data_IF_854836096610
#
_entry.id   IF_854836096610
#
_cell.length_a   1.000
_cell.length_b   1.000
_cell.length_c   1.000
_cell.angle_alpha   90.00
_cell.angle_beta   90.00
_cell.angle_gamma   90.00
#
_symmetry.space_group_name_H-M   'P 1'
#
loop_
_entity.id
_entity.type
_entity.pdbx_description
1 polymer ?
#
# COMPACT_ATOMS: atom_id res chain seq x y z
N UNK A 1 -33.14 -26.81 -13.45
CA UNK A 1 -31.74 -28.03 -12.81
C UNK A 1 -32.15 -27.74 -11.47
N UNK A 2 -32.50 -28.44 -10.70
CA UNK A 2 -32.43 -28.33 -8.69
C UNK A 2 -30.64 -28.81 -8.70
N UNK A 3 -30.37 -27.30 -8.19
CA UNK A 3 -28.85 -27.35 -7.54
C UNK A 3 -28.81 -28.43 -6.02
N UNK A 4 -28.03 -29.04 -6.63
CA UNK A 4 -27.80 -30.27 -5.77
C UNK A 4 -27.09 -29.59 -4.46
N UNK A 5 -27.48 -29.11 -3.39
CA UNK A 5 -26.80 -29.31 -2.14
C UNK A 5 -25.28 -29.42 -2.04
N UNK A 6 -24.34 -28.55 -2.27
CA UNK A 6 -23.07 -29.03 -1.86
C UNK A 6 -22.94 -29.02 -0.27
N UNK A 7 -22.17 -30.17 0.44
CA UNK A 7 -22.41 -29.81 1.47
C UNK A 7 -20.90 -29.16 2.35
N UNK A 8 -21.13 -27.56 2.81
CA UNK A 8 -20.57 -26.55 3.04
C UNK A 8 -19.14 -27.21 3.18
N UNK A 9 -18.63 -28.13 4.34
CA UNK A 9 -17.90 -28.88 4.84
C UNK A 9 -16.64 -29.91 3.09
N UNK A 10 -17.77 -29.63 2.12
CA UNK A 10 -16.70 -29.98 0.86
C UNK A 10 -15.84 -28.66 0.08
N UNK A 11 -16.83 -27.93 0.51
CA UNK A 11 -16.61 -26.41 -0.41
C UNK A 11 -15.41 -25.99 0.58
N UNK A 12 -15.29 -25.86 1.57
CA UNK A 12 -14.31 -25.44 3.02
C UNK A 12 -12.97 -26.42 2.62
N UNK A 13 -12.91 -27.97 2.60
CA UNK A 13 -12.04 -28.28 2.19
C UNK A 13 -11.56 -27.75 0.53
N UNK A 14 -11.74 -28.17 -0.53
CA UNK A 14 -11.67 -28.06 -1.47
C UNK A 14 -11.20 -26.24 -1.67
N UNK A 15 -11.39 -25.07 -1.29
CA UNK A 15 -11.17 -23.80 -1.07
C UNK A 15 -9.94 -24.21 0.02
N UNK A 16 -9.59 -24.62 0.57
CA UNK A 16 -8.18 -25.02 1.89
C UNK A 16 -7.59 -25.48 0.84
N UNK A 17 -7.66 -26.50 -0.27
CA UNK A 17 -6.81 -26.71 -1.31
C UNK A 17 -6.62 -25.55 -2.25
N UNK A 18 -7.40 -25.36 -3.01
CA UNK A 18 -7.15 -23.94 -3.97
C UNK A 18 -6.42 -22.87 -3.52
N UNK A 19 -6.60 -22.16 -1.66
CA UNK A 19 -5.48 -21.29 -1.13
C UNK A 19 -3.87 -21.98 -1.32
N UNK A 20 -3.90 -23.63 -0.92
CA UNK A 20 -2.22 -23.70 -1.05
C UNK A 20 -1.86 -23.78 -2.71
N UNK A 21 -2.45 -24.27 -3.69
CA UNK A 21 -1.90 -24.64 -4.73
C UNK A 21 -2.48 -23.05 -5.28
N UNK A 22 -2.69 -21.74 -4.90
CA UNK A 22 -2.77 -20.55 -5.59
C UNK A 22 -1.39 -19.58 -4.94
N UNK A 23 -0.59 -20.41 -4.36
CA UNK A 23 0.65 -19.86 -3.74
C UNK A 23 1.59 -19.83 -4.49
N UNK A 24 1.46 -21.03 -5.68
CA UNK A 24 2.58 -21.39 -6.66
C UNK A 24 2.15 -20.49 -7.59
N UNK A 25 3.38 -19.94 -8.62
CA UNK A 25 3.38 -19.48 -9.06
C UNK A 25 2.58 -20.44 -10.67
N UNK A 26 2.57 -21.53 -10.73
CA UNK A 26 1.63 -22.25 -11.88
C UNK A 26 0.27 -22.37 -11.31
N UNK A 27 0.20 -22.70 -10.18
CA UNK A 27 -1.20 -22.46 -10.01
C UNK A 27 -1.85 -21.01 -9.88
N UNK A 28 -1.45 -20.25 -9.56
CA UNK A 28 -2.18 -18.94 -9.79
C UNK A 28 -2.19 -18.40 -11.34
N UNK A 29 -1.53 -19.16 -11.99
CA UNK A 29 -1.65 -18.20 -13.53
C UNK A 29 -2.79 -19.45 -13.73
N UNK A 30 -2.84 -20.64 -13.47
CA UNK A 30 -3.78 -21.85 -13.86
C UNK A 30 -5.58 -21.32 -13.49
N UNK A 31 -5.87 -20.58 -12.33
CA UNK A 31 -6.63 -20.29 -11.53
C UNK A 31 -6.93 -18.94 -12.31
N UNK A 32 -5.99 -18.35 -12.59
CA UNK A 32 -6.77 -16.87 -12.94
C UNK A 32 -7.05 -16.98 -14.19
N UNK A 33 -6.80 -18.23 -15.59
CA UNK A 33 -7.48 -18.63 -16.46
C UNK A 33 -8.35 -19.37 -16.14
N UNK A 34 -8.70 -20.13 -15.43
CA UNK A 34 -9.67 -20.99 -14.65
C UNK A 34 -11.54 -20.54 -15.17
N UNK A 35 -12.35 -20.89 -16.31
CA UNK A 35 -13.11 -20.46 -16.13
C UNK A 35 -14.41 -20.46 -15.04
N UNK A 36 -14.63 -19.12 -14.30
CA UNK A 36 -16.08 -18.99 -13.55
C UNK A 36 -14.94 -19.26 -11.91
N UNK A 37 -14.03 -19.65 -11.97
CA UNK A 37 -13.41 -19.90 -10.08
C UNK A 37 -13.22 -18.44 -9.29
N UNK A 38 -12.99 -17.52 -10.12
CA UNK A 38 -12.92 -16.48 -9.23
C UNK A 38 -13.85 -15.86 -9.39
N UNK A 39 -14.97 -15.74 -10.30
CA UNK A 39 -16.51 -15.14 -9.92
C UNK A 39 -17.03 -16.12 -8.96
N UNK A 40 -16.65 -17.05 -8.90
CA UNK A 40 -17.25 -18.04 -7.80
C UNK A 40 -16.72 -18.12 -6.67
N UNK A 41 -15.96 -17.66 -6.48
CA UNK A 41 -14.86 -17.13 -4.77
C UNK A 41 -15.34 -15.98 -4.29
N UNK A 42 -15.17 -15.26 -5.34
CA UNK A 42 -15.78 -13.65 -5.08
C UNK A 42 -17.46 -13.49 -4.65
N UNK A 43 -18.14 -14.22 -5.60
CA UNK A 43 -19.48 -14.21 -5.30
C UNK A 43 -20.01 -14.80 -4.12
N UNK A 44 -19.13 -15.77 -3.82
CA UNK A 44 -19.48 -16.52 -2.66
C UNK A 44 -18.90 -15.43 -1.00
N UNK A 45 -17.83 -15.31 -1.32
CA UNK A 45 -16.95 -14.14 -0.49
C UNK A 45 -18.31 -12.44 -0.59
N UNK A 46 -19.10 -12.47 -0.84
CA UNK A 46 -19.92 -11.49 -1.24
C UNK A 46 -21.34 -11.56 -0.44
N UNK A 47 -21.57 -12.44 -0.79
CA UNK A 47 -22.67 -13.35 -0.10
C UNK A 47 -22.65 -13.50 1.40
N UNK A 48 -21.68 -13.90 1.53
CA UNK A 48 -21.33 -13.96 3.15
C UNK A 48 -20.98 -12.70 3.43
N UNK A 49 -20.12 -11.41 3.18
CA UNK A 49 -20.51 -10.20 3.31
C UNK A 49 -22.23 -9.52 3.38
N UNK A 50 -22.99 -10.10 2.69
CA UNK A 50 -24.10 -9.66 2.55
C UNK A 50 -25.11 -10.18 3.45
N UNK A 51 -24.98 -11.49 3.68
CA UNK A 51 -25.56 -12.06 4.92
C UNK A 51 -24.91 -11.93 6.45
N UNK A 52 -23.94 -10.71 6.47
CA UNK A 52 -23.49 -10.73 7.70
C UNK A 52 -22.98 -11.91 8.52
N UNK A 53 -22.05 -12.33 7.83
CA UNK A 53 -21.73 -13.91 7.99
C UNK A 53 -19.99 -13.54 7.66
N UNK A 54 -19.24 -12.23 8.20
CA UNK A 54 -17.53 -12.14 6.97
C UNK A 54 -16.93 -12.78 8.10
N UNK A 55 -17.17 -14.14 8.74
CA UNK A 55 -16.61 -15.18 9.66
C UNK A 55 -16.41 -16.48 9.26
N UNK A 56 -17.52 -16.45 8.15
CA UNK A 56 -18.01 -18.19 7.52
C UNK A 56 -16.58 -18.50 7.47
N UNK A 57 -16.48 -19.86 7.99
CA UNK A 57 -15.39 -21.09 7.77
C UNK A 57 -14.82 -20.71 6.68
N UNK A 58 -15.25 -20.54 4.81
CA UNK A 58 -14.74 -20.85 4.16
C UNK A 58 -14.16 -19.28 3.15
N UNK A 59 -14.70 -18.15 4.49
CA UNK A 59 -14.15 -16.76 3.68
C UNK A 59 -12.75 -16.73 3.93
N UNK A 60 -12.07 -17.22 4.86
CA UNK A 60 -10.84 -16.75 4.98
C UNK A 60 -9.90 -17.46 3.71
N UNK A 61 -10.72 -19.08 3.61
CA UNK A 61 -9.85 -19.64 2.21
C UNK A 61 -10.22 -18.77 0.93
N UNK A 62 -11.29 -18.28 0.84
CA UNK A 62 -11.80 -17.54 -0.65
C UNK A 62 -10.77 -16.25 -0.67
N UNK A 63 -10.64 -15.64 0.29
CA UNK A 63 -9.71 -14.26 0.44
C UNK A 63 -8.22 -14.50 0.67
N UNK A 64 -7.86 -15.48 0.71
CA UNK A 64 -6.22 -15.86 1.10
C UNK A 64 -6.25 -16.76 -1.16
N UNK A 65 -7.12 -17.09 -1.44
CA UNK A 65 -7.02 -17.25 -3.10
C UNK A 65 -6.95 -15.94 -3.44
N UNK A 66 -8.06 -15.13 -2.82
CA UNK A 66 -7.65 -13.50 -3.93
C UNK A 66 -6.64 -13.55 -3.68
N UNK A 67 -5.74 -12.92 -2.33
CA UNK A 67 -5.00 -12.43 -1.70
C UNK A 67 -3.62 -13.49 -3.21
N UNK A 68 -3.01 -14.36 -3.26
CA UNK A 68 -2.61 -14.89 -3.74
C UNK A 68 -2.77 -14.89 -5.30
N UNK A 69 -3.51 -14.79 -5.65
CA UNK A 69 -4.40 -14.44 -7.34
C UNK A 69 -3.97 -13.05 -7.75
N UNK A 70 -3.80 -12.08 -6.46
CA UNK A 70 -3.74 -10.16 -6.81
C UNK A 70 -2.09 -10.29 -7.19
N UNK A 71 -1.53 -11.13 -6.36
CA UNK A 71 -0.05 -11.14 -6.68
C UNK A 71 0.70 -10.61 -8.04
N UNK A 72 1.55 -9.69 -8.16
CA UNK A 72 2.02 -9.22 -9.28
C UNK A 72 1.28 -9.29 -10.92
N UNK A 73 0.00 -8.54 -10.03
CA UNK A 73 -1.26 -8.77 -11.04
C UNK A 73 -0.59 -8.03 -12.70
N UNK A 74 -0.39 -6.52 -12.26
CA UNK A 74 0.27 -5.54 -13.07
C UNK A 74 1.15 -5.79 -14.33
N UNK A 75 1.91 -6.73 -13.65
CA UNK A 75 2.90 -7.65 -14.74
C UNK A 75 2.88 -9.06 -15.33
N UNK A 76 1.98 -10.06 -14.79
CA UNK A 76 1.29 -11.19 -15.27
C UNK A 76 -0.25 -11.38 -16.30
N UNK A 77 -0.69 -10.30 -16.06
CA UNK A 77 -2.06 -10.49 -16.20
C UNK A 77 -2.30 -8.74 -17.14
N UNK A 78 -2.08 -9.33 -18.42
CA UNK A 78 -2.56 -7.78 -19.76
C UNK A 78 -3.69 -7.35 -19.13
N UNK A 79 -3.89 -5.84 -18.95
CA UNK A 79 -4.91 -5.21 -18.48
C UNK A 79 -5.16 -4.01 -19.64
N UNK A 80 -6.17 -3.53 -19.42
CA UNK A 80 -6.24 -1.86 -19.94
C UNK A 80 -5.10 -0.61 -19.50
N UNK A 81 -4.54 -1.13 -18.01
CA UNK A 81 -3.65 -0.16 -17.30
C UNK A 81 -2.23 -0.50 -18.28
N UNK A 82 -2.10 -1.67 -18.45
CA UNK A 82 -0.51 -2.14 -18.63
C UNK A 82 -0.33 -1.65 -20.27
N UNK A 83 -1.65 -1.46 -21.30
CA UNK A 83 -1.66 -1.22 -22.54
C UNK A 83 -1.29 0.68 -22.12
N UNK A 84 -2.03 1.53 -21.14
CA UNK A 84 -1.96 2.83 -21.31
C UNK A 84 -0.30 3.12 -20.64
N UNK A 85 0.66 2.13 -20.54
CA UNK A 85 1.98 2.27 -19.59
C UNK A 85 2.75 2.02 -21.13
N UNK A 86 2.29 1.17 -22.00
CA UNK A 86 3.15 0.95 -23.23
C UNK A 86 3.14 1.88 -23.95
N UNK A 87 1.77 2.66 -24.30
CA UNK A 87 1.49 3.97 -25.33
C UNK A 87 1.75 5.17 -24.16
N UNK A 88 2.04 5.30 -23.22
CA UNK A 88 3.21 6.42 -22.46
C UNK A 88 4.13 6.51 -22.26
N UNK A 89 5.05 5.22 -22.49
CA UNK A 89 6.02 4.91 -22.69
C UNK A 89 6.70 5.59 -24.47
N UNK A 90 5.58 5.02 -25.34
CA UNK A 90 6.11 5.35 -26.26
C UNK A 90 6.45 6.87 -27.10
N UNK A 91 5.00 7.50 -26.59
CA UNK A 91 5.43 8.78 -26.58
C UNK A 91 6.08 9.57 -25.82
N UNK A 92 6.72 9.25 -25.02
CA UNK A 92 7.92 9.92 -24.55
C UNK A 92 9.01 9.35 -25.22
N UNK A 93 9.42 8.42 -25.46
CA UNK A 93 10.32 7.65 -26.52
C UNK A 93 10.44 8.57 -27.76
N UNK A 94 9.09 8.61 -28.91
CA UNK A 94 9.23 9.61 -29.36
C UNK A 94 9.70 11.20 -29.28
N UNK A 95 9.25 11.92 -28.37
CA UNK A 95 9.86 13.48 -28.09
C UNK A 95 11.64 13.44 -27.87
N UNK A 96 12.06 11.87 -27.51
CA UNK A 96 13.12 12.02 -27.17
C UNK A 96 14.47 12.08 -28.58
N UNK A 97 13.33 11.13 -29.53
CA UNK A 97 14.07 11.18 -31.17
C UNK A 97 13.83 12.10 -31.81
N UNK A 98 13.14 13.22 -31.63
CA UNK A 98 12.83 14.21 -32.54
C UNK A 98 13.68 15.96 -31.90
N UNK A 99 14.71 15.73 -31.60
CA UNK A 99 15.22 17.30 -30.86
C UNK A 99 16.75 17.30 -30.90
N UNK A 100 17.22 17.46 -32.41
CA UNK A 100 18.25 17.69 -32.49
C UNK A 100 18.36 19.22 -32.58
N UNK A 101 18.38 20.07 -31.28
CA UNK A 101 18.56 21.48 -30.90
C UNK A 101 18.92 21.47 -28.96
N UNK A 102 19.99 22.28 -28.48
CA UNK A 102 20.18 22.19 -27.65
C UNK A 102 19.43 23.35 -26.59
N UNK A 103 18.64 22.74 -25.65
CA UNK A 103 17.89 23.58 -24.63
C UNK A 103 18.18 22.85 -23.71
N UNK A 104 18.83 24.00 -22.55
CA UNK A 104 18.88 23.84 -21.07
C UNK A 104 18.37 23.42 -20.58
N UNK A 105 19.11 22.25 -19.53
CA UNK A 105 18.26 21.63 -18.19
C UNK A 105 17.64 22.79 -17.23
N UNK A 106 15.88 22.84 -17.83
CA UNK A 106 14.99 23.34 -17.25
C UNK A 106 14.74 21.49 -16.26
N UNK A 107 14.44 22.16 -14.92
CA UNK A 107 13.76 21.21 -14.36
C UNK A 107 12.33 21.44 -14.68
N UNK A 108 11.89 20.01 -15.02
CA UNK A 108 10.37 19.17 -15.50
C UNK A 108 10.12 19.14 -13.95
N UNK A 109 9.22 20.40 -13.86
CA UNK A 109 8.38 20.16 -12.86
C UNK A 109 7.23 18.85 -13.02
N UNK A 110 6.92 17.64 -12.20
CA UNK A 110 6.34 16.87 -11.89
C UNK A 110 4.98 17.00 -12.76
N UNK A 111 4.71 17.50 -13.70
CA UNK A 111 3.81 17.23 -14.65
C UNK A 111 3.26 15.93 -14.60
N UNK A 112 3.05 14.75 -13.53
CA UNK A 112 2.55 13.52 -13.92
C UNK A 112 1.34 13.45 -14.58
N UNK A 113 1.74 13.48 -16.05
CA UNK A 113 0.14 13.52 -17.02
C UNK A 113 -0.91 12.64 -16.07
N UNK A 114 -1.57 13.30 -15.80
CA UNK A 114 -3.16 12.48 -14.63
C UNK A 114 -3.57 11.99 -15.95
N UNK A 115 -3.28 10.56 -16.70
CA UNK A 115 -4.07 10.08 -17.51
C UNK A 115 -5.41 9.44 -17.00
N UNK A 116 -6.24 9.55 -17.48
CA UNK A 116 -7.85 9.25 -17.12
C UNK A 116 -7.77 8.05 -16.66
N UNK A 117 -8.65 7.52 -15.13
CA UNK A 117 -8.13 5.93 -14.91
C UNK A 117 -9.22 5.66 -15.87
N UNK A 118 -8.85 4.37 -16.61
CA UNK A 118 -10.14 4.00 -17.21
C UNK A 118 -11.27 3.35 -16.69
N UNK A 119 -12.13 3.36 -17.58
CA UNK A 119 -13.47 3.09 -17.00
C UNK A 119 -13.43 1.72 -16.73
N UNK A 120 -13.88 1.17 -14.92
CA UNK A 120 -14.55 -0.02 -15.29
C UNK A 120 -14.99 -0.86 -15.82
N UNK A 121 -15.29 -2.46 -16.02
CA UNK A 121 -16.43 -3.02 -16.70
C UNK A 121 -17.39 -2.52 -15.54
N UNK A 122 -18.35 -2.94 -16.21
CA UNK A 122 -19.68 -2.89 -15.64
C UNK A 122 -19.97 -4.27 -14.78
N UNK A 123 -19.90 -5.12 -15.85
CA UNK A 123 -19.94 -6.57 -15.34
C UNK A 123 -18.45 -7.33 -15.40
N UNK A 124 -17.26 -7.49 -14.42
CA UNK A 124 -16.63 -8.25 -14.23
C UNK A 124 -16.41 -9.22 -14.37
N UNK A 125 -15.89 -10.00 -15.50
CA UNK A 125 -15.55 -11.80 -14.90
C UNK A 125 -14.37 -12.14 -14.99
N UNK A 126 -14.10 -12.92 -14.26
CA UNK A 126 -12.65 -13.87 -14.17
C UNK A 126 -11.22 -12.95 -13.53
N UNK A 127 -10.18 -12.64 -14.32
CA UNK A 127 -8.99 -11.98 -13.90
C UNK A 127 -9.61 -10.41 -13.72
N UNK A 128 -10.47 -10.03 -14.24
CA UNK A 128 -10.84 -8.31 -14.27
C UNK A 128 -11.84 -8.39 -12.59
N UNK A 129 -11.85 -9.36 -12.14
CA UNK A 129 -12.89 -9.12 -10.52
C UNK A 129 -11.43 -8.75 -9.65
N UNK A 130 -10.22 -9.21 -9.66
CA UNK A 130 -8.98 -8.88 -8.69
C UNK A 130 -8.50 -7.34 -8.58
N UNK A 131 -9.35 -7.03 -9.90
CA UNK A 131 -8.55 -5.42 -10.06
C UNK A 131 -10.42 -4.31 -10.26
N UNK A 132 -11.17 -4.79 -9.48
CA UNK A 132 -12.49 -4.20 -9.91
C UNK A 132 -12.66 -3.58 -8.61
N UNK A 133 -13.28 -2.18 -7.94
CA UNK A 133 -13.94 -1.73 -6.98
C UNK A 133 -15.01 -2.23 -6.48
N UNK A 134 -16.02 -3.73 -6.97
CA UNK A 134 -16.53 -4.12 -5.79
C UNK A 134 -15.67 -5.20 -5.04
N UNK A 135 -14.64 -5.82 -5.74
CA UNK A 135 -13.76 -6.75 -5.12
C UNK A 135 -13.26 -5.77 -3.84
N UNK A 136 -12.73 -4.49 -4.25
CA UNK A 136 -12.01 -3.88 -3.40
C UNK A 136 -12.89 -3.20 -2.25
N UNK A 137 -14.23 -3.01 -2.31
CA UNK A 137 -15.25 -3.07 -1.51
C UNK A 137 -16.07 -4.13 -1.10
N UNK A 138 -15.45 -4.90 -1.32
CA UNK A 138 -16.09 -6.77 -0.38
C UNK A 138 -14.55 -6.65 0.61
N UNK A 139 -13.46 -6.93 0.35
CA UNK A 139 -12.08 -6.53 1.21
C UNK A 139 -12.23 -5.42 2.02
N UNK A 140 -12.43 -4.55 2.10
CA UNK A 140 -12.92 -3.40 3.07
C UNK A 140 -14.15 -3.75 3.62
N UNK A 141 -15.27 -4.14 3.18
CA UNK A 141 -16.21 -4.46 4.51
C UNK A 141 -16.01 -5.76 5.55
N UNK A 142 -14.88 -6.66 4.72
CA UNK A 142 -14.29 -7.75 5.52
C UNK A 142 -13.12 -7.37 6.26
N UNK A 143 -12.66 -6.05 6.25
CA UNK A 143 -11.90 -5.42 7.17
C UNK A 143 -12.69 -4.90 8.66
N UNK A 144 -13.32 -4.09 8.24
CA UNK A 144 -14.55 -3.64 8.97
C UNK A 144 -15.52 -5.09 10.12
N UNK A 145 -15.72 -5.91 9.60
CA UNK A 145 -16.57 -6.41 9.91
C UNK A 145 -16.34 -8.08 10.85
N UNK A 146 -14.85 -8.34 10.54
CA UNK A 146 -14.28 -10.32 10.72
C UNK A 146 -13.21 -9.72 11.72
N UNK A 147 -13.28 -10.34 12.38
CA UNK A 147 -12.54 -10.68 13.99
C UNK A 147 -11.76 -11.68 13.82
N UNK A 148 -11.30 -11.70 12.99
CA UNK A 148 -10.17 -13.24 12.21
C UNK A 148 -8.69 -12.48 11.15
N UNK A 149 -7.81 -12.62 12.12
CA UNK A 149 -6.53 -11.68 11.86
C UNK A 149 -6.15 -12.06 10.08
N UNK A 150 -5.99 -13.39 9.93
CA UNK A 150 -5.92 -14.12 9.09
C UNK A 150 -6.75 -13.65 7.99
N UNK A 151 -8.20 -13.37 7.89
CA UNK A 151 -8.86 -12.57 7.24
C UNK A 151 -8.72 -11.19 6.83
N UNK A 152 -8.14 -10.61 7.67
CA UNK A 152 -7.98 -9.37 8.07
C UNK A 152 -6.63 -9.12 7.12
N UNK A 153 -5.77 -9.64 7.39
CA UNK A 153 -4.32 -9.87 6.98
C UNK A 153 -4.66 -10.01 5.56
N UNK A 154 -5.41 -11.00 4.99
CA UNK A 154 -5.15 -11.41 3.91
C UNK A 154 -6.43 -10.60 2.64
N UNK A 155 -7.32 -9.59 3.31
CA UNK A 155 -7.73 -8.28 2.56
C UNK A 155 -6.61 -7.63 2.25
N UNK A 156 -6.06 -7.08 3.38
CA UNK A 156 -5.11 -5.89 3.57
C UNK A 156 -3.55 -6.63 2.60
N UNK A 157 -3.47 -7.97 2.35
CA UNK A 157 -2.57 -8.40 1.31
C UNK A 157 -2.79 -8.02 0.02
N UNK A 158 -4.37 -8.54 -0.46
CA UNK A 158 -4.89 -8.55 -1.73
C UNK A 158 -4.62 -6.77 -2.34
N UNK A 159 -4.85 -6.12 -1.18
CA UNK A 159 -4.81 -4.73 -1.68
C UNK A 159 -3.13 -3.68 -1.65
N UNK A 160 -2.52 -4.69 -0.82
CA UNK A 160 -0.75 -4.40 -0.79
C UNK A 160 -0.76 -4.88 -2.51
N UNK A 161 -0.87 -5.81 -2.66
CA UNK A 161 -0.73 -6.66 -4.14
C UNK A 161 -1.06 -5.61 -5.01
N UNK A 162 -2.28 -5.34 -5.23
CA UNK A 162 -2.73 -4.54 -5.89
C UNK A 162 -2.08 -2.98 -6.26
N UNK A 163 -1.64 -2.38 -5.09
CA UNK A 163 -0.69 -1.61 -4.91
C UNK A 163 0.32 -1.40 -5.36
N UNK A 164 1.35 -3.19 -5.28
CA UNK A 164 2.22 -2.87 -5.34
C UNK A 164 3.40 -2.38 -6.22
N UNK A 165 2.74 -2.44 -7.71
CA UNK A 165 3.57 -1.48 -9.16
C UNK A 165 3.81 -0.23 -9.10
N UNK A 166 4.77 0.29 -9.49
CA UNK A 166 4.95 1.52 -9.53
C UNK A 166 4.28 2.38 -10.89
N UNK A 167 3.13 1.81 -11.22
CA UNK A 167 2.73 1.94 -12.60
C UNK A 167 1.74 2.60 -12.40
N UNK A 168 1.12 3.05 -13.32
CA UNK A 168 -0.67 3.34 -13.97
C UNK A 168 -1.95 2.54 -13.27
N UNK A 169 -1.52 1.24 -12.48
CA UNK A 169 -2.64 0.40 -11.99
C UNK A 169 -2.48 0.30 -10.77
N UNK A 170 -1.12 1.11 -10.14
CA UNK A 170 -1.03 0.87 -8.58
C UNK A 170 -1.64 2.54 -8.48
N UNK A 171 -1.54 3.17 -9.13
CA UNK A 171 -2.14 4.75 -9.41
C UNK A 171 -3.67 4.46 -9.08
N UNK A 172 -3.91 3.89 -10.21
CA UNK A 172 -5.37 3.67 -9.97
C UNK A 172 -6.03 3.46 -8.96
N UNK A 173 -6.12 1.84 -8.47
CA UNK A 173 -5.99 0.91 -7.35
C UNK A 173 -5.68 1.73 -6.22
N UNK A 174 -5.01 2.89 -5.76
CA UNK A 174 -4.85 3.63 -5.22
C UNK A 174 -6.06 4.81 -4.74
N UNK A 175 -6.36 5.61 -5.79
CA UNK A 175 -7.43 5.81 -5.78
C UNK A 175 -8.68 5.53 -5.76
N UNK A 176 -9.00 4.28 -6.17
CA UNK A 176 -10.49 3.39 -6.06
C UNK A 176 -10.49 2.60 -4.69
N UNK A 177 -9.03 2.58 -3.86
CA UNK A 177 -9.24 2.39 -2.37
C UNK A 177 -9.62 3.28 -1.65
N UNK A 178 -8.46 4.84 -1.70
CA UNK A 178 -8.79 5.56 -0.97
C UNK A 178 -10.25 6.75 -1.56
N UNK A 179 -9.95 7.40 -2.82
CA UNK A 179 -10.72 7.83 -2.94
C UNK A 179 -12.76 7.76 -3.44
N UNK A 180 -12.85 6.51 -3.90
CA UNK A 180 -14.07 6.14 -4.34
C UNK A 180 -14.41 5.31 -3.32
N UNK A 181 -14.25 4.10 -2.89
CA UNK A 181 -14.36 3.34 -1.60
C UNK A 181 -13.94 3.94 -0.64
N UNK A 182 -13.38 5.04 -0.20
CA UNK A 182 -13.31 5.83 0.87
C UNK A 182 -12.48 4.80 2.39
N UNK A 183 -11.46 4.15 1.92
CA UNK A 183 -11.02 2.87 2.58
C UNK A 183 -10.04 3.23 3.55
N UNK A 184 -9.29 4.43 4.23
CA UNK A 184 -8.40 4.58 4.57
C UNK A 184 -8.99 4.53 6.07
N UNK A 185 -9.87 4.80 6.82
CA UNK A 185 -9.99 4.51 8.03
C UNK A 185 -9.83 3.28 8.53
N UNK A 186 -10.38 2.06 7.68
CA UNK A 186 -10.54 0.74 8.16
C UNK A 186 -9.16 -0.17 7.96
N UNK A 187 -8.34 0.94 6.79
CA UNK A 187 -7.02 0.23 6.45
C UNK A 187 -6.46 1.06 7.91
N UNK A 188 -6.23 2.04 7.94
CA UNK A 188 -5.57 2.50 9.18
C UNK A 188 -5.60 2.10 10.74
N UNK A 189 -6.82 1.70 10.95
CA UNK A 189 -7.15 0.78 12.02
C UNK A 189 -6.69 -0.96 12.08
N UNK A 190 -6.00 -0.95 11.05
CA UNK A 190 -5.25 -2.05 11.15
C UNK A 190 -3.97 -2.11 11.71
N UNK A 191 -3.46 -1.00 11.54
CA UNK A 191 -2.30 -0.36 12.50
C UNK A 191 -1.94 -0.17 14.16
N UNK A 192 -3.50 -1.09 14.40
CA UNK A 192 -3.81 -0.86 15.96
C UNK A 192 -4.08 -2.18 16.25
N UNK A 193 -4.07 -3.45 15.57
CA UNK A 193 -3.83 -4.40 16.08
C UNK A 193 -2.98 -4.86 16.90
N UNK A 194 -3.18 -5.87 17.92
CA UNK A 194 -2.28 -7.17 18.24
C UNK A 194 -1.58 -8.39 17.48
N UNK A 195 -1.72 -8.30 16.41
CA UNK A 195 -1.18 -9.29 15.42
C UNK A 195 -0.19 -8.49 14.75
N UNK A 196 0.64 -8.19 14.62
CA UNK A 196 1.96 -7.70 13.88
C UNK A 196 1.89 -8.14 12.45
N UNK A 197 1.28 -9.41 11.68
CA UNK A 197 1.15 -9.53 10.20
C UNK A 197 0.06 -8.83 9.91
N UNK A 198 -1.20 -8.49 10.80
CA UNK A 198 -2.15 -7.27 9.96
C UNK A 198 -1.67 -5.96 10.62
N UNK A 199 -0.74 -5.81 11.57
CA UNK A 199 0.00 -4.46 10.76
C UNK A 199 0.98 -4.44 10.18
N UNK A 200 1.50 -5.30 9.61
CA UNK A 200 2.60 -5.06 8.83
C UNK A 200 1.85 -5.05 7.39
N UNK A 201 1.11 -5.89 7.00
CA UNK A 201 0.18 -5.54 6.09
C UNK A 201 -0.96 -4.34 5.75
N UNK A 202 -1.44 -4.00 6.53
CA UNK A 202 -1.81 -2.31 6.53
C UNK A 202 -0.49 -1.40 6.69
N UNK A 203 0.46 -0.90 6.97
CA UNK A 203 1.39 -0.28 6.50
C UNK A 203 2.45 -0.58 5.90
N UNK A 204 1.95 -1.43 4.91
CA UNK A 204 2.31 -1.81 3.04
C UNK A 204 1.77 -1.33 2.97
N UNK A 205 0.48 -1.41 2.89
CA UNK A 205 -0.76 -0.88 1.96
C UNK A 205 -0.58 0.30 2.12
N UNK A 206 -0.75 1.37 2.92
CA UNK A 206 -0.30 2.55 3.38
C UNK A 206 1.05 3.24 2.57
N UNK A 207 2.03 2.69 2.60
CA UNK A 207 3.35 2.62 2.43
C UNK A 207 3.05 3.01 1.00
N UNK A 208 2.38 2.15 0.29
CA UNK A 208 2.26 1.62 -1.45
C UNK A 208 1.38 2.91 -1.54
N UNK A 209 0.22 3.25 -0.79
CA UNK A 209 -0.42 3.93 -1.44
C UNK A 209 -0.02 5.39 -1.45
N UNK A 210 1.05 6.16 -0.17
CA UNK A 210 1.51 7.30 -0.36
C UNK A 210 2.39 7.58 -0.97
N UNK A 211 2.59 6.55 -2.25
CA UNK A 211 3.55 7.20 -3.16
C UNK A 211 2.95 8.05 -4.42
N UNK A 212 1.35 8.37 -3.99
CA UNK A 212 0.64 8.84 -5.38
C UNK A 212 0.03 10.29 -5.20
N UNK A 213 0.87 11.29 -5.16
CA UNK A 213 0.53 12.87 -4.67
C UNK A 213 -1.25 13.12 -4.53
N UNK A 214 -2.06 12.32 -5.45
CA UNK A 214 -3.34 13.10 -5.85
C UNK A 214 -4.21 12.11 -4.16
N UNK A 215 -3.67 11.18 -3.52
CA UNK A 215 -3.95 10.65 -2.00
C UNK A 215 -3.24 11.56 -0.64
N UNK A 216 -2.55 12.84 -1.11
CA UNK A 216 -1.95 12.93 -0.16
C UNK A 216 -2.79 13.69 0.91
N UNK A 217 -3.73 14.67 -0.03
CA UNK A 217 -4.95 15.73 0.89
C UNK A 217 -5.70 14.73 1.60
N UNK A 218 -6.15 13.64 1.28
CA UNK A 218 -7.23 12.70 1.72
C UNK A 218 -6.56 11.59 3.02
N UNK A 219 -5.20 11.12 2.70
CA UNK A 219 -4.67 9.95 3.56
C UNK A 219 -4.27 11.02 4.62
N UNK A 220 -3.51 12.09 4.60
CA UNK A 220 -2.97 12.89 5.69
C UNK A 220 -3.76 13.08 7.23
N UNK A 221 -5.12 13.64 7.06
CA UNK A 221 -5.64 13.72 8.02
C UNK A 221 -6.14 12.32 8.49
N UNK A 222 -6.55 11.36 7.96
CA UNK A 222 -7.31 9.75 8.37
C UNK A 222 -6.14 9.27 8.41
N UNK A 223 -4.67 9.29 8.24
CA UNK A 223 -3.56 8.22 8.53
C UNK A 223 -2.30 8.61 9.26
N UNK A 224 -2.11 9.86 9.07
CA UNK A 224 -1.35 10.24 10.11
C UNK A 224 -1.79 10.20 11.66
N UNK A 225 -2.22 9.96 12.52
CA UNK A 225 -2.48 10.06 13.77
C UNK A 225 -1.87 8.42 14.19
N UNK A 226 -2.27 7.57 13.27
CA UNK A 226 -2.16 5.93 13.43
C UNK A 226 -0.83 5.70 12.89
N UNK A 227 -0.21 6.70 12.44
CA UNK A 227 0.70 6.29 11.79
C UNK A 227 2.13 6.89 12.40
N UNK A 228 1.70 8.33 13.53
CA UNK A 228 2.80 8.56 14.44
C UNK A 228 2.51 7.68 15.38
N UNK A 229 1.75 7.44 15.94
CA UNK A 229 1.01 6.60 17.03
C UNK A 229 2.40 5.15 17.05
N UNK A 230 2.07 4.76 15.83
CA UNK A 230 2.56 3.65 15.25
C UNK A 230 4.40 3.56 15.29
N UNK A 231 4.72 5.03 15.14
CA UNK A 231 6.08 5.48 14.71
C UNK A 231 6.70 5.79 16.44
N UNK A 232 5.50 6.25 17.44
CA UNK A 232 6.25 6.57 18.62
C UNK A 232 6.39 5.14 19.54
N UNK A 233 6.02 3.88 19.42
CA UNK A 233 5.61 2.66 19.79
C UNK A 233 7.29 1.97 19.84
N UNK A 234 8.14 1.50 20.55
CA UNK A 234 9.08 0.29 20.40
C UNK A 234 8.53 -0.96 20.77
N UNK A 235 8.18 -1.85 19.72
CA UNK A 235 7.77 -2.99 20.02
C UNK A 235 9.55 -3.70 20.29
N UNK A 236 9.31 -4.51 21.26
CA UNK A 236 10.04 -5.50 21.41
C UNK A 236 10.55 -6.36 20.23
N UNK A 237 11.44 -7.25 20.12
CA UNK A 237 12.38 -8.10 19.04
C UNK A 237 10.93 -8.75 18.17
N UNK A 238 10.66 -8.67 17.20
CA UNK A 238 9.65 -8.75 16.57
C UNK A 238 9.99 -9.02 14.99
N UNK A 239 9.71 -10.06 14.50
CA UNK A 239 10.63 -10.93 12.92
C UNK A 239 10.17 -9.13 11.75
N UNK A 240 8.59 -8.58 12.00
CA UNK A 240 8.41 -8.18 11.27
C UNK A 240 8.64 -6.24 11.28
N UNK A 241 9.16 -6.33 12.71
CA UNK A 241 9.51 -4.51 13.46
C UNK A 241 10.26 -3.76 12.22
N UNK A 242 11.04 -4.64 11.85
CA UNK A 242 11.91 -3.35 10.23
C UNK A 242 10.84 -3.14 9.11
N UNK A 243 10.14 -3.91 8.69
CA UNK A 243 9.36 -3.85 7.53
C UNK A 243 8.50 -2.61 7.78
N UNK A 244 7.39 -2.62 9.18
CA UNK A 244 6.53 -2.66 10.02
C UNK A 244 7.34 -0.99 9.94
N UNK A 245 8.75 -0.48 10.44
CA UNK A 245 9.33 1.21 10.39
C UNK A 245 9.02 1.24 9.53
N UNK A 246 9.70 0.45 8.53
CA UNK A 246 10.37 1.08 7.08
C UNK A 246 9.15 1.27 6.63
N UNK A 247 8.02 0.48 6.31
CA UNK A 247 6.78 1.21 5.74
C UNK A 247 6.19 2.83 6.57
N UNK A 248 5.78 2.86 7.59
CA UNK A 248 5.48 3.57 8.37
C UNK A 248 6.41 5.20 7.93
N UNK A 249 7.43 4.95 8.31
CA UNK A 249 8.72 5.97 7.90
C UNK A 249 8.16 6.25 6.62
N UNK A 250 8.41 5.71 5.30
CA UNK A 250 7.48 5.95 4.02
C UNK A 250 6.52 6.39 3.98
N UNK A 251 5.88 6.14 4.89
CA UNK A 251 4.44 6.96 4.58
C UNK A 251 4.11 8.16 5.26
N UNK A 252 4.83 8.90 6.45
CA UNK A 252 4.68 9.81 7.33
C UNK A 252 5.79 10.59 6.43
N UNK A 253 7.13 10.00 5.75
CA UNK A 253 7.73 10.88 4.97
C UNK A 253 7.06 11.44 3.23
N UNK A 254 6.44 10.59 3.09
CA UNK A 254 5.17 11.31 1.49
C UNK A 254 4.63 12.33 1.98
N UNK A 255 3.83 11.76 3.37
CA UNK A 255 1.93 12.70 3.89
C UNK A 255 2.90 14.16 4.04
N UNK A 256 4.09 13.53 5.17
CA UNK A 256 4.59 15.03 5.94
C UNK A 256 5.28 16.27 5.08
N UNK A 257 5.73 15.76 3.69
CA UNK A 257 6.08 16.46 2.79
C UNK A 257 5.20 16.82 1.88
N UNK A 258 4.11 16.59 1.95
CA UNK A 258 2.90 16.88 0.74
C UNK A 258 2.36 18.04 1.78
N UNK A 259 2.17 17.79 2.93
CA UNK A 259 1.82 19.03 3.69
C UNK A 259 1.99 19.41 5.38
N UNK A 260 2.79 19.83 5.58
CA UNK A 260 3.86 20.25 6.59
C UNK A 260 3.19 20.69 7.70
N UNK A 261 2.06 21.44 7.33
CA UNK A 261 0.69 22.67 8.73
C UNK A 261 0.68 21.11 9.04
N UNK A 262 -0.53 20.03 8.45
CA UNK A 262 -1.44 19.37 9.12
C UNK A 262 -0.22 18.65 9.86
N UNK A 263 0.97 18.28 9.50
CA UNK A 263 1.78 17.27 10.16
C UNK A 263 2.04 17.56 11.47
N UNK A 264 2.57 18.91 11.37
CA UNK A 264 3.02 19.60 12.89
C UNK A 264 2.63 18.62 14.61
N UNK A 265 1.01 18.27 14.85
CA UNK A 265 0.77 18.10 15.81
C UNK A 265 1.19 16.39 15.61
N UNK A 266 1.93 15.67 14.94
CA UNK A 266 1.92 14.27 15.08
C UNK A 266 3.50 14.13 14.51
N UNK A 267 4.38 14.79 14.96
CA UNK A 267 6.10 15.39 15.48
C UNK A 267 5.75 14.66 17.05
N UNK A 268 5.30 14.28 17.15
CA UNK A 268 5.44 14.22 19.20
C UNK A 268 7.26 13.60 18.82
N UNK A 269 7.33 14.07 20.55
CA UNK A 269 9.22 13.97 21.01
C UNK A 269 9.27 12.36 21.09
N UNK A 270 7.81 11.67 21.48
CA UNK A 270 8.02 9.96 21.34
C UNK A 270 8.53 9.66 20.52
N UNK A 271 7.89 9.41 19.14
CA UNK A 271 7.88 9.55 18.00
C UNK A 271 9.26 10.06 17.08
N UNK A 272 9.43 10.79 17.41
CA UNK A 272 10.96 12.25 16.82
C UNK A 272 12.12 11.16 17.49
N UNK A 273 12.56 10.31 19.21
CA UNK A 273 13.11 10.09 19.69
C UNK A 273 13.52 8.51 19.10
N UNK A 274 11.96 7.88 19.05
CA UNK A 274 12.05 6.51 18.45
C UNK A 274 12.51 6.34 16.66
N UNK A 275 12.30 7.22 15.96
CA UNK A 275 13.03 7.25 14.55
C UNK A 275 14.28 7.41 14.85
N UNK A 276 14.88 8.32 15.94
CA UNK A 276 16.19 8.83 16.01
C UNK A 276 17.18 7.49 16.72
N UNK A 277 16.46 6.66 17.37
CA UNK A 277 16.85 5.31 18.02
C UNK A 277 17.02 4.28 16.60
N UNK A 278 15.74 4.17 15.89
CA UNK A 278 15.98 3.39 14.80
C UNK A 278 16.81 3.46 13.63
N UNK A 279 17.43 4.92 13.58
CA UNK A 279 18.52 5.52 13.04
C UNK A 279 20.17 4.81 13.15
N UNK A 280 20.13 4.32 14.64
CA UNK A 280 21.22 4.40 15.30
C UNK A 280 21.44 2.46 15.30
N UNK A 281 20.23 1.77 15.31
CA UNK A 281 20.11 0.84 15.70
C UNK A 281 20.72 -0.19 14.46
N UNK A 282 21.28 -1.03 14.25
CA UNK A 282 22.14 -1.73 12.75
C UNK A 282 21.28 -2.85 12.81
N UNK A 283 20.04 -3.32 13.86
CA UNK A 283 19.74 -4.69 13.72
C UNK A 283 18.74 -4.86 12.44
N UNK A 284 17.87 -3.37 12.08
CA UNK A 284 16.93 -3.21 11.47
C UNK A 284 17.91 -2.91 9.85
N UNK A 285 18.38 -2.46 8.74
CA UNK A 285 19.20 -1.82 8.26
C UNK A 285 18.11 -1.09 7.31
N UNK A 286 16.91 -1.44 6.86
CA UNK A 286 15.71 -1.10 5.89
C UNK A 286 15.03 -0.17 6.42
N UNK A 287 14.37 -0.46 8.03
CA UNK A 287 14.24 0.90 8.92
C UNK A 287 14.92 2.46 9.55
N UNK A 288 16.32 1.49 9.34
CA UNK A 288 17.25 2.55 9.81
C UNK A 288 17.41 3.71 8.46
N UNK A 289 17.48 3.01 7.26
CA UNK A 289 17.36 3.78 6.47
C UNK A 289 16.03 5.25 6.07
N UNK A 290 15.12 4.11 5.85
CA UNK A 290 13.36 5.03 5.90
C UNK A 290 13.65 6.28 6.96
N UNK A 291 13.99 5.81 8.32
CA UNK A 291 14.23 6.85 9.28
C UNK A 291 14.97 8.15 9.23
N UNK A 292 16.79 7.39 8.60
CA UNK A 292 17.09 8.81 8.24
C UNK A 292 16.73 9.53 6.90
N UNK A 293 16.38 8.79 5.73
CA UNK A 293 15.31 10.13 4.56
C UNK A 293 14.35 10.27 5.68
N UNK A 294 13.32 10.12 6.66
CA UNK A 294 12.28 10.68 7.10
C UNK A 294 13.22 12.27 7.88
N UNK A 295 13.75 11.93 8.48
CA UNK A 295 14.92 13.19 9.44
C UNK A 295 15.39 14.03 8.44
N UNK A 296 16.36 13.22 7.50
CA UNK A 296 16.97 14.35 6.46
C UNK A 296 15.67 15.14 5.74
N UNK A 297 14.64 14.83 5.44
CA UNK A 297 13.67 15.69 4.80
C UNK A 297 12.97 16.70 6.18
N UNK A 298 12.40 16.09 7.08
CA UNK A 298 12.45 17.06 8.14
C UNK A 298 13.41 17.79 8.16
N UNK A 299 14.25 17.98 8.77
CA UNK A 299 15.43 19.07 8.58
C UNK A 299 15.64 19.47 7.79
N UNK A 300 15.84 19.19 6.55
CA UNK A 300 16.08 19.99 4.97
C UNK A 300 14.44 21.09 4.89
N UNK A 301 13.35 21.00 5.64
CA UNK A 301 12.65 21.72 5.54
C UNK A 301 12.39 22.50 6.12
N UNK A 302 12.32 24.26 6.44
CA UNK A 302 12.38 24.85 7.78
C UNK A 302 11.31 25.04 8.59
N UNK A 303 10.37 25.05 8.21
CA UNK A 303 8.96 25.25 9.18
C UNK A 303 9.19 23.82 10.13
N UNK A 304 9.34 22.30 9.99
CA UNK A 304 10.00 20.87 10.32
C UNK A 304 10.74 21.25 10.95
N UNK A 305 12.08 21.86 10.67
CA UNK A 305 13.41 22.09 11.11
C UNK A 305 12.85 22.97 12.73
N UNK A 306 12.23 23.72 12.62
CA UNK A 306 11.88 24.72 14.01
C UNK A 306 10.91 23.60 14.97
N UNK A 307 10.21 22.45 14.36
CA UNK A 307 9.70 21.65 15.58
C UNK A 307 11.06 20.76 15.99
N UNK A 308 11.90 20.71 15.13
CA UNK A 308 13.01 19.60 15.84
C UNK A 308 13.89 20.04 17.03
N UNK A 309 14.21 21.38 16.50
CA UNK A 309 14.76 22.26 17.09
C UNK A 309 14.15 22.59 18.30
N UNK A 310 13.16 22.30 18.31
CA UNK A 310 12.16 22.87 19.64
C UNK A 310 11.90 21.71 20.67
N UNK A 311 12.26 20.30 20.13
CA UNK A 311 12.20 18.98 20.66
C UNK A 311 13.69 18.78 21.15
N UNK A 312 14.65 19.74 21.01
CA UNK A 312 16.41 19.19 21.52
C UNK A 312 17.17 18.86 20.36
N UNK A 313 16.74 18.76 19.34
CA UNK A 313 17.44 18.19 17.87
C UNK A 313 18.22 19.37 17.30
N UNK A 314 19.92 18.90 17.27
CA UNK A 314 21.09 19.82 16.31
C UNK A 314 20.90 19.27 15.42
N UNK A 315 21.79 20.57 14.60
CA UNK A 315 22.50 19.46 13.28
C UNK A 315 23.64 18.99 13.47
N UNK A 316 24.78 18.70 14.59
CA UNK A 316 25.60 17.77 14.58
C UNK A 316 24.44 16.12 14.68
N UNK A 317 23.69 15.98 15.59
CA UNK A 317 23.05 14.91 16.11
C UNK A 317 22.39 14.17 14.67
N UNK A 318 22.03 15.90 14.08
CA UNK A 318 21.09 15.15 13.13
C UNK A 318 22.05 14.81 11.83
N UNK A 319 22.74 15.45 11.64
CA UNK A 319 23.97 15.30 10.66
C UNK A 319 24.84 14.02 10.63
N UNK A 320 24.84 13.39 11.73
CA UNK A 320 25.62 11.80 12.16
C UNK A 320 25.00 10.79 12.00
N UNK A 321 23.28 11.41 12.25
CA UNK A 321 22.42 10.32 11.53
C UNK A 321 21.87 10.23 10.39
N UNK A 322 21.96 11.36 9.40
CA UNK A 322 21.55 11.01 7.90
C UNK A 322 22.72 11.45 7.18
N UNK A 323 24.08 10.55 7.48
CA UNK A 323 25.42 10.92 7.24
C UNK A 323 24.76 11.13 5.27
N UNK A 324 25.85 12.01 4.65
CA UNK A 324 26.21 12.11 3.30
C UNK A 324 24.31 12.72 2.62
N UNK A 325 23.43 12.63 3.09
CA UNK A 325 22.24 13.04 2.43
C UNK A 325 22.16 14.24 2.58
N UNK A 326 22.61 15.28 3.44
CA UNK A 326 22.93 16.64 3.31
C UNK A 326 23.93 17.12 2.05
N UNK A 327 24.75 16.31 1.73
CA UNK A 327 26.23 16.59 0.80
C UNK A 327 25.38 17.20 -0.60
N UNK A 328 24.17 15.97 -1.02
CA UNK A 328 23.50 16.21 -2.47
C UNK A 328 22.32 17.09 -2.39
N UNK A 329 21.48 17.86 -1.33
CA UNK A 329 20.70 19.07 -0.85
C UNK A 329 21.33 20.22 -1.17
N UNK A 330 22.76 19.94 -0.17
CA UNK A 330 23.24 21.86 -0.58
C UNK A 330 24.12 22.06 -1.48
N UNK A 331 24.67 20.90 -2.51
CA UNK A 331 25.10 21.13 -3.51
C UNK A 331 23.66 21.80 -5.12
N UNK A 332 22.37 22.01 -4.67
CA UNK A 332 21.84 22.17 -5.46
C UNK A 332 20.99 23.84 -5.21
N UNK A 333 21.88 24.92 -4.85
CA UNK A 333 21.71 26.09 -4.58
C UNK A 333 22.99 26.30 -5.46
#
# INVERSE_FOLDING_TARGET
MTREIVDPEVFFNATGCLRNLSSADAGRHTMRNYPGLIDSVMTYTQNCVAASRPDDKSVENCICILHNLSYRLDAEVPNKYTQLNHVARNAYVDKTLTGCFNSRSGKLENDEYVLPIPDEEYKPRGPSWLYHSDAIRTYLNLMDQSKKDATLEACAGALQNLTASRGLMSNAMSQLIGLKEKGLPRIARLLQSSNSEVVRSGASLLSNMSRHPILHKTMAPQVLPDVSRLLAFQSGNNSNFGDIMSSACYTMRNLIMSNPQMAKPYLTSSMLNNVVNLCRNGSCPKAAEAARLLLGDLWSHRELQGILKQQGFDKNMLGSLTGSAFRTLSSRF
#
